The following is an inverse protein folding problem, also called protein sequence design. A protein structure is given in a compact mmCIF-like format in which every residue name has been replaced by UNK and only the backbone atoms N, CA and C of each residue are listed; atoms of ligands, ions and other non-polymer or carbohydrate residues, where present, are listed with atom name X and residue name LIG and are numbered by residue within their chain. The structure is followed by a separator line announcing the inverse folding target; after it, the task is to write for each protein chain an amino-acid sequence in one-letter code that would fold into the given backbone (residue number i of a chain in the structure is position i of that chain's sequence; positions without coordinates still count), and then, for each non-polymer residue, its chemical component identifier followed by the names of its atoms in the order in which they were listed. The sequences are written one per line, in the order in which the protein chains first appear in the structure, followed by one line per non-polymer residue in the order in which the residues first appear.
data_IF_109108527042
#
_entry.id   IF_109108527042
#
_cell.length_a   1.000
_cell.length_b   1.000
_cell.length_c   1.000
_cell.angle_alpha   90.00
_cell.angle_beta   90.00
_cell.angle_gamma   90.00
#
_symmetry.space_group_name_H-M   'P 1'
#
loop_
_entity.id
_entity.type
_entity.pdbx_description
1 polymer ?
#
# COMPACT_ATOMS: atom_id res chain seq x y z
N UNK A 1 -4.60 6.59 31.14
CA UNK A 1 -5.96 6.13 31.07
C UNK A 1 -4.91 6.37 29.30
N UNK A 2 -5.46 4.88 28.66
CA UNK A 2 -5.03 4.72 27.52
C UNK A 2 -6.21 5.44 26.80
N UNK A 3 -6.36 6.65 25.40
CA UNK A 3 -7.70 6.61 25.00
C UNK A 3 -8.12 5.69 23.96
N UNK A 4 -9.20 5.83 24.08
CA UNK A 4 -10.12 4.70 23.33
C UNK A 4 -9.74 4.58 21.25
N UNK A 5 -9.22 5.54 20.87
CA UNK A 5 -8.14 5.54 19.53
C UNK A 5 -7.23 4.14 19.98
N UNK A 6 -6.10 5.06 20.89
CA UNK A 6 -4.87 3.72 20.92
C UNK A 6 -4.97 2.59 21.07
N UNK A 7 -6.64 2.32 21.65
CA UNK A 7 -6.78 0.93 22.17
C UNK A 7 -7.20 0.32 20.94
N UNK A 8 -7.96 0.95 19.92
CA UNK A 8 -8.42 0.31 19.10
C UNK A 8 -7.65 -0.21 17.89
N UNK A 9 -6.36 0.92 17.56
CA UNK A 9 -5.22 0.71 16.97
C UNK A 9 -4.69 -0.37 17.33
N UNK A 10 -3.86 -0.65 18.27
CA UNK A 10 -3.51 -1.39 19.36
C UNK A 10 -4.05 -3.48 19.27
N UNK A 11 -5.09 -2.99 19.13
CA UNK A 11 -5.79 -4.25 18.79
C UNK A 11 -6.05 -4.39 17.28
N UNK A 12 -6.06 -3.71 16.49
CA UNK A 12 -6.01 -3.38 14.83
C UNK A 12 -4.40 -4.26 14.08
N UNK A 13 -3.33 -3.74 15.30
CA UNK A 13 -2.07 -4.66 15.09
C UNK A 13 -2.25 -5.82 15.55
N UNK A 14 -2.61 -6.29 16.62
CA UNK A 14 -2.27 -7.34 16.98
C UNK A 14 -2.78 -8.13 16.14
N UNK A 15 -4.43 -8.05 15.04
CA UNK A 15 -5.36 -8.87 14.93
C UNK A 15 -4.63 -8.72 13.47
N UNK A 16 -3.74 -7.77 12.97
CA UNK A 16 -3.72 -7.84 11.56
C UNK A 16 -2.00 -8.80 12.02
N UNK A 17 -1.31 -9.12 13.44
CA UNK A 17 -0.11 -10.22 13.30
C UNK A 17 -0.97 -11.27 13.43
N UNK A 18 -1.71 -11.56 13.89
CA UNK A 18 -2.11 -12.90 14.08
C UNK A 18 -2.88 -13.96 13.19
N UNK A 19 -3.83 -13.33 11.74
CA UNK A 19 -4.55 -13.83 11.14
C UNK A 19 -3.87 -13.97 9.79
N UNK A 20 -2.69 -14.68 10.05
CA UNK A 20 -1.36 -14.79 8.77
C UNK A 20 -0.68 -13.48 8.34
N UNK A 21 -0.53 -12.41 8.69
CA UNK A 21 0.57 -11.01 8.63
C UNK A 21 -0.23 -10.26 7.67
N UNK A 22 -1.55 -9.88 7.40
CA UNK A 22 -2.46 -9.23 6.38
C UNK A 22 -1.69 -8.02 6.81
N UNK A 23 -1.75 -7.25 7.95
CA UNK A 23 -1.00 -5.75 7.86
C UNK A 23 0.34 -5.42 7.50
N UNK A 24 1.27 -6.34 7.95
CA UNK A 24 2.78 -6.59 7.12
C UNK A 24 2.80 -6.60 5.35
N UNK A 25 1.73 -7.99 5.37
CA UNK A 25 1.89 -7.64 3.89
C UNK A 25 1.41 -6.18 3.14
N UNK A 26 0.08 -5.61 3.80
CA UNK A 26 -0.14 -3.93 2.82
C UNK A 26 1.41 -3.23 3.29
N UNK A 27 1.27 -3.05 4.14
CA UNK A 27 2.84 -2.29 4.34
C UNK A 27 3.54 -2.72 3.82
N UNK A 28 4.31 -3.71 3.66
CA UNK A 28 5.22 -3.98 2.72
C UNK A 28 4.81 -3.55 1.07
N UNK A 29 3.60 -3.89 0.91
CA UNK A 29 3.39 -3.01 -0.60
C UNK A 29 3.22 -1.50 -0.47
N UNK A 30 2.83 -1.27 0.36
CA UNK A 30 2.89 0.54 0.57
C UNK A 30 3.75 0.95 0.65
N UNK A 31 4.83 0.36 1.15
CA UNK A 31 6.51 0.81 1.05
C UNK A 31 6.80 0.34 -0.63
N UNK A 32 6.74 -0.55 -0.88
CA UNK A 32 7.29 -1.08 -2.38
C UNK A 32 6.36 0.43 -3.32
N UNK A 33 5.51 0.43 -3.29
CA UNK A 33 4.64 1.43 -4.25
C UNK A 33 5.16 2.72 -4.00
N UNK A 34 5.61 3.27 -2.63
CA UNK A 34 6.08 4.57 -2.41
C UNK A 34 7.18 4.34 -3.07
N UNK A 35 8.37 3.32 -2.82
CA UNK A 35 9.33 3.51 -3.78
C UNK A 35 9.61 3.62 -5.64
N UNK A 36 8.12 3.32 -5.88
CA UNK A 36 7.89 3.27 -7.39
C UNK A 36 7.27 4.38 -7.43
N UNK A 37 6.89 5.33 -6.85
CA UNK A 37 6.20 6.94 -7.37
C UNK A 37 7.40 7.38 -7.53
N UNK A 38 8.29 7.43 -6.25
CA UNK A 38 9.54 7.60 -6.11
C UNK A 38 10.77 8.10 -7.47
N UNK A 39 10.62 6.90 -7.81
CA UNK A 39 11.59 6.28 -8.87
C UNK A 39 11.26 6.76 -10.37
N UNK A 40 9.70 6.14 -10.28
CA UNK A 40 8.81 7.09 -11.43
C UNK A 40 8.85 8.53 -11.89
N UNK A 41 8.63 9.13 -10.56
CA UNK A 41 8.92 10.56 -10.64
C UNK A 41 10.04 10.89 -11.08
N UNK A 42 11.26 10.69 -10.37
CA UNK A 42 12.68 10.65 -11.37
C UNK A 42 12.62 10.13 -12.32
N UNK A 43 12.71 9.11 -13.15
CA UNK A 43 12.48 9.01 -14.39
C UNK A 43 12.05 9.57 -15.18
N UNK A 44 10.60 10.52 -14.84
CA UNK A 44 10.33 10.96 -15.57
C UNK A 44 10.73 12.48 -15.92
N UNK A 45 11.22 13.03 -14.78
CA UNK A 45 12.14 14.58 -14.95
C UNK A 45 13.58 14.59 -15.86
N UNK A 46 14.02 12.79 -15.71
CA UNK A 46 15.21 12.54 -16.62
C UNK A 46 15.02 12.50 -17.95
N UNK A 47 13.56 12.17 -18.23
CA UNK A 47 13.02 11.85 -19.86
C UNK A 47 12.91 13.06 -20.35
N UNK A 48 12.13 14.21 -19.18
CA UNK A 48 11.78 15.96 -19.95
C UNK A 48 13.24 16.65 -20.23
N UNK A 49 14.34 16.40 -19.40
CA UNK A 49 15.40 16.56 -19.71
C UNK A 49 16.29 15.96 -20.80
N UNK A 50 16.36 15.20 -21.30
CA UNK A 50 17.36 14.16 -22.55
C UNK A 50 16.63 14.88 -23.89
N UNK A 51 17.93 15.48 -24.24
CA UNK A 51 18.43 15.65 -25.50
C UNK A 51 17.92 14.16 -26.49
N UNK A 52 16.72 13.87 -26.79
CA UNK A 52 16.36 12.44 -27.61
C UNK A 52 15.41 11.58 -26.89
N UNK A 53 14.96 10.14 -27.50
CA UNK A 53 14.29 9.25 -27.04
C UNK A 53 14.86 8.19 -25.79
N UNK A 54 14.86 8.51 -24.68
CA UNK A 54 16.04 7.54 -23.80
C UNK A 54 15.07 6.41 -23.61
N UNK A 55 15.20 5.58 -24.26
CA UNK A 55 14.09 4.33 -24.32
C UNK A 55 14.73 3.42 -23.30
N UNK A 56 15.47 3.06 -22.59
CA UNK A 56 15.84 2.75 -21.26
C UNK A 56 15.12 3.38 -20.06
N UNK A 57 14.68 4.69 -19.55
CA UNK A 57 13.82 4.99 -19.18
C UNK A 57 12.51 4.97 -19.38
N UNK A 58 11.70 5.24 -20.47
CA UNK A 58 10.80 4.59 -21.19
C UNK A 58 10.73 3.48 -20.52
N UNK A 59 11.23 2.47 -20.48
CA UNK A 59 10.73 0.95 -20.76
C UNK A 59 10.82 0.71 -19.23
N UNK A 60 11.95 1.57 -18.21
CA UNK A 60 11.81 0.87 -17.06
C UNK A 60 10.28 1.81 -16.03
N UNK A 61 9.78 2.93 -16.70
CA UNK A 61 9.08 3.77 -16.28
C UNK A 61 7.56 2.72 -16.68
N UNK A 62 7.51 2.30 -17.37
CA UNK A 62 6.38 1.25 -18.16
C UNK A 62 6.17 -0.02 -17.07
N UNK A 63 7.83 -0.82 -16.77
CA UNK A 63 7.75 -1.96 -16.15
C UNK A 63 7.22 -1.49 -14.38
N UNK A 64 7.94 -0.20 -14.16
CA UNK A 64 7.65 0.39 -12.55
C UNK A 64 6.41 0.30 -12.63
N UNK A 65 5.32 1.31 -13.19
CA UNK A 65 4.20 1.22 -13.21
C UNK A 65 3.03 0.12 -13.18
N UNK A 66 3.93 -1.26 -14.06
CA UNK A 66 2.91 -2.11 -14.05
C UNK A 66 3.28 -2.74 -12.75
N UNK A 67 4.35 -2.79 -12.03
CA UNK A 67 4.78 -3.19 -10.79
C UNK A 67 4.05 -2.68 -9.44
N UNK A 68 3.61 -1.13 -9.65
CA UNK A 68 2.47 -0.86 -8.64
C UNK A 68 1.38 -0.95 -8.86
N UNK A 69 0.52 -1.25 -10.01
CA UNK A 69 -1.01 -1.28 -10.08
C UNK A 69 -0.75 -3.00 -9.47
N UNK A 70 0.00 -3.79 -9.73
CA UNK A 70 0.20 -5.71 -8.66
C UNK A 70 0.32 -5.17 -7.40
N UNK A 71 0.81 -4.35 -6.69
CA UNK A 71 1.28 -4.04 -5.52
C UNK A 71 -0.12 -3.54 -5.25
N UNK A 72 -0.40 -2.59 -5.85
CA UNK A 72 -2.33 -1.99 -5.33
C UNK A 72 -3.62 -2.96 -5.27
N UNK A 73 -3.32 -3.95 -6.48
CA UNK A 73 -4.53 -5.24 -6.26
C UNK A 73 -4.18 -5.86 -5.25
N UNK A 74 -2.75 -6.15 -4.98
CA UNK A 74 -2.25 -7.33 -3.69
C UNK A 74 -2.52 -6.27 -2.10
N UNK A 75 -3.00 -5.36 -2.15
CA UNK A 75 -2.43 -4.47 -0.69
C UNK A 75 -4.00 -4.31 -0.60
N UNK A 76 -4.73 -3.87 -1.38
CA UNK A 76 -6.12 -4.32 -1.71
C UNK A 76 -7.32 -5.72 -1.17
N UNK A 77 -5.97 -6.48 -1.65
CA UNK A 77 -6.93 -7.97 -1.65
C UNK A 77 -6.10 -8.38 -0.03
N UNK A 78 -5.82 -8.23 0.42
CA UNK A 78 -4.97 -8.47 2.13
C UNK A 78 -5.63 -7.87 2.68
N UNK A 79 -5.53 -5.77 2.34
CA UNK A 79 -7.10 -5.56 3.38
C UNK A 79 -8.41 -6.01 3.19
N UNK A 80 -9.05 -6.83 2.16
CA UNK A 80 -10.25 -7.10 2.03
C UNK A 80 -10.48 -8.30 2.88
N UNK A 81 -8.99 -9.67 3.25
CA UNK A 81 -8.85 -10.44 3.99
C UNK A 81 -9.22 -10.14 5.54
N UNK A 82 -8.23 -8.90 5.64
CA UNK A 82 -7.82 -8.64 7.22
C UNK A 82 -9.36 -8.13 7.55
N UNK A 83 -10.21 -7.38 6.86
CA UNK A 83 -11.67 -6.68 7.23
C UNK A 83 -12.69 -8.52 7.61
N UNK A 84 -12.74 -9.24 6.67
CA UNK A 84 -13.00 -10.82 6.64
C UNK A 84 -12.40 -10.67 8.28
N UNK A 85 -11.28 -11.26 8.25
CA UNK A 85 -10.73 -11.42 9.50
C UNK A 85 -11.53 -10.89 10.40
N UNK A 86 -12.00 -9.49 10.52
CA UNK A 86 -12.09 -8.47 11.83
C UNK A 86 -13.84 -8.84 12.16
N UNK A 87 -14.37 -9.50 11.06
CA UNK A 87 -15.57 -9.50 10.44
C UNK A 87 -16.32 -11.19 11.86
N UNK A 88 -15.19 -12.20 11.24
CA UNK A 88 -14.79 -13.58 11.95
C UNK A 88 -15.00 -13.39 13.04
N UNK A 89 -14.59 -12.05 13.64
CA UNK A 89 -14.41 -11.94 15.39
C UNK A 89 -15.45 -10.92 15.77
N UNK A 90 -16.47 -10.66 15.09
CA UNK A 90 -17.47 -9.62 15.51
C UNK A 90 -17.19 -8.15 15.45
N UNK A 91 -15.95 -7.59 14.99
CA UNK A 91 -15.39 -6.33 14.35
C UNK A 91 -16.29 -5.82 13.08
N UNK A 92 -17.27 -5.69 13.13
CA UNK A 92 -17.81 -4.71 12.31
C UNK A 92 -17.34 -3.81 11.67
N UNK A 93 -16.81 -2.38 12.39
CA UNK A 93 -16.41 -1.25 11.84
C UNK A 93 -15.00 -1.37 11.47
N UNK A 94 -14.83 -0.72 10.43
CA UNK A 94 -13.57 -0.51 9.67
C UNK A 94 -12.98 0.02 9.00
N UNK A 95 -13.34 1.31 10.17
CA UNK A 95 -12.76 2.99 9.17
C UNK A 95 -11.50 3.16 9.63
N UNK A 96 -10.59 2.32 11.19
CA UNK A 96 -9.57 2.13 10.94
C UNK A 96 -8.72 1.23 10.41
N UNK A 97 -8.80 0.57 9.70
CA UNK A 97 -8.31 -0.71 8.88
C UNK A 97 -8.12 0.17 7.10
N UNK A 98 -9.13 1.56 6.72
CA UNK A 98 -8.49 2.44 5.82
C UNK A 98 -7.90 3.30 6.19
N UNK A 99 -8.08 3.95 7.37
CA UNK A 99 -7.49 4.79 7.97
C UNK A 99 -5.64 4.64 8.11
N UNK A 100 -5.39 3.64 9.06
CA UNK A 100 -4.08 2.72 8.94
C UNK A 100 -3.26 2.02 7.25
N UNK A 101 -4.91 1.68 6.63
CA UNK A 101 -4.18 0.94 5.25
C UNK A 101 -4.61 1.61 4.12
N UNK A 102 -4.29 2.76 4.37
CA UNK A 102 -4.99 3.83 2.95
C UNK A 102 -4.06 3.32 1.87
N UNK A 103 -4.30 2.55 1.17
CA UNK A 103 -3.88 2.69 -0.22
C UNK A 103 -4.43 3.18 -1.18
N UNK A 104 -5.13 4.40 -1.26
CA UNK A 104 -5.80 5.17 -1.97
C UNK A 104 -4.99 5.91 -2.12
N UNK A 105 -4.03 6.42 -1.16
CA UNK A 105 -3.23 7.53 -1.04
C UNK A 105 -2.00 7.71 -2.03
N UNK A 106 -2.13 6.61 -2.37
CA UNK A 106 -0.71 6.68 -3.51
C UNK A 106 -1.42 6.31 -5.13
N UNK A 107 -0.47 7.56 -5.75
CA UNK A 107 -1.41 7.61 -7.15
C UNK A 107 -0.05 7.96 -8.33
N UNK A 108 0.02 7.56 -9.22
CA UNK A 108 1.21 7.85 -10.59
C UNK A 108 0.85 8.27 -11.69
#
# INVERSE_FOLDING_TARGET
MLDKSELDEELLREIAGIGGGYGEKIERCMGEMERIVRAVGYLRKRIERSRGTPKLSIRLSVRLRKRFWELREEALRQRRFLIIYREALGLLKHREVFEIYNVERFTL
#
